data_IF_074400735423
#
_entry.id   IF_074400735423
#
_cell.length_a   1.000
_cell.length_b   1.000
_cell.length_c   1.000
_cell.angle_alpha   90.00
_cell.angle_beta   90.00
_cell.angle_gamma   90.00
#
_symmetry.space_group_name_H-M   'P 1'
#
loop_
_entity.id
_entity.type
_entity.pdbx_description
1 polymer ?
#
# COMPACT_ATOMS: atom_id res chain seq x y z
N UNK A 1 2.04 -14.78 -26.98
CA UNK A 1 1.63 -13.85 -26.38
C UNK A 1 2.48 -12.77 -26.32
N UNK A 2 2.10 -11.60 -27.08
CA UNK A 2 2.84 -10.31 -27.13
C UNK A 2 3.80 -9.67 -26.41
N UNK A 3 5.31 -9.29 -26.69
CA UNK A 3 5.79 -9.25 -25.45
C UNK A 3 5.49 -8.25 -24.28
N UNK A 4 4.87 -7.32 -25.60
CA UNK A 4 3.81 -6.58 -24.09
C UNK A 4 3.34 -7.10 -23.72
N UNK A 5 2.08 -8.05 -23.60
CA UNK A 5 1.48 -8.09 -22.55
C UNK A 5 2.26 -9.13 -21.23
N UNK A 6 3.74 -9.76 -21.51
CA UNK A 6 4.52 -10.42 -20.52
C UNK A 6 5.48 -9.58 -19.52
N UNK A 7 5.14 -8.03 -20.72
CA UNK A 7 6.06 -6.83 -19.81
C UNK A 7 4.70 -6.09 -18.92
N UNK A 8 3.72 -5.88 -19.32
CA UNK A 8 2.45 -5.98 -18.53
C UNK A 8 2.42 -6.70 -17.51
N UNK A 9 2.29 -7.66 -16.95
CA UNK A 9 2.40 -8.68 -16.24
C UNK A 9 3.49 -8.80 -15.36
N UNK A 10 4.31 -8.59 -16.01
CA UNK A 10 5.67 -8.32 -14.99
C UNK A 10 6.35 -7.06 -14.31
N UNK A 11 5.62 -5.74 -14.93
CA UNK A 11 4.98 -4.77 -13.87
C UNK A 11 3.86 -5.09 -12.92
N UNK A 12 2.85 -5.35 -13.03
CA UNK A 12 1.99 -5.91 -12.14
C UNK A 12 2.49 -6.75 -11.07
N UNK A 13 3.50 -7.74 -11.09
CA UNK A 13 4.08 -8.25 -10.26
C UNK A 13 5.40 -7.46 -9.33
N UNK A 14 5.68 -6.80 -10.24
CA UNK A 14 6.75 -5.63 -9.87
C UNK A 14 6.22 -5.02 -8.44
N UNK A 15 4.93 -4.39 -9.12
CA UNK A 15 4.37 -3.18 -8.78
C UNK A 15 3.92 -3.34 -7.15
N UNK A 16 3.43 -5.46 -6.88
CA UNK A 16 2.44 -5.72 -6.29
C UNK A 16 3.22 -6.53 -5.17
N UNK A 17 4.81 -6.72 -5.21
CA UNK A 17 5.80 -7.31 -4.54
C UNK A 17 5.67 -8.55 -4.42
N UNK A 18 5.28 -9.02 -5.48
CA UNK A 18 4.98 -10.77 -5.93
C UNK A 18 6.45 -11.30 -6.70
N UNK A 19 7.26 -11.07 -5.66
CA UNK A 19 8.76 -11.23 -5.81
C UNK A 19 9.09 -13.04 -6.55
N UNK A 20 8.74 -13.69 -6.53
CA UNK A 20 8.60 -15.41 -6.47
C UNK A 20 8.49 -15.59 -7.51
N UNK A 21 7.13 -15.19 -8.07
CA UNK A 21 6.20 -15.02 -9.55
C UNK A 21 6.73 -14.39 -10.60
N UNK A 22 7.36 -13.21 -10.34
CA UNK A 22 7.73 -12.06 -11.00
C UNK A 22 9.33 -12.91 -11.62
N UNK A 23 10.24 -13.49 -10.56
CA UNK A 23 11.07 -14.52 -10.42
C UNK A 23 11.03 -15.34 -11.80
N UNK A 24 10.11 -16.27 -11.31
CA UNK A 24 9.73 -17.23 -12.35
C UNK A 24 8.99 -17.27 -13.56
N UNK A 25 8.34 -16.04 -14.04
CA UNK A 25 7.97 -15.17 -15.05
C UNK A 25 9.21 -14.45 -15.90
N UNK A 26 9.83 -14.02 -14.83
CA UNK A 26 11.51 -13.14 -15.98
C UNK A 26 12.60 -14.64 -16.69
N UNK A 27 12.26 -15.73 -15.88
CA UNK A 27 13.09 -16.88 -15.88
C UNK A 27 12.64 -17.46 -17.53
N UNK A 28 11.04 -17.41 -17.37
CA UNK A 28 10.56 -18.25 -18.78
C UNK A 28 10.98 -17.16 -19.45
N UNK A 29 10.20 -16.08 -19.82
CA UNK A 29 11.09 -14.65 -20.42
C UNK A 29 12.06 -15.33 -21.35
N UNK A 30 13.41 -15.16 -20.21
CA UNK A 30 14.66 -14.98 -20.83
C UNK A 30 14.64 -16.62 -21.38
N UNK A 31 14.46 -18.14 -20.90
CA UNK A 31 14.39 -18.64 -22.03
C UNK A 31 13.39 -18.47 -23.44
N UNK A 32 12.84 -18.26 -23.34
CA UNK A 32 11.99 -17.76 -25.01
C UNK A 32 12.63 -16.64 -25.18
N UNK A 33 13.89 -15.64 -24.78
CA UNK A 33 14.24 -14.59 -25.52
C UNK A 33 15.62 -15.26 -26.25
N UNK A 34 15.80 -16.46 -25.68
CA UNK A 34 17.21 -17.51 -26.49
C UNK A 34 16.90 -17.73 -28.02
N UNK A 35 15.26 -17.37 -28.58
CA UNK A 35 14.95 -18.21 -29.56
C UNK A 35 14.44 -16.49 -30.62
N UNK A 36 14.25 -15.40 -29.56
CA UNK A 36 13.66 -14.35 -30.20
C UNK A 36 14.30 -12.94 -29.72
N UNK A 37 14.62 -12.29 -30.10
CA UNK A 37 15.87 -10.90 -29.97
C UNK A 37 14.77 -9.91 -29.25
N UNK A 38 14.94 -9.49 -28.26
CA UNK A 38 14.30 -8.71 -26.92
C UNK A 38 15.68 -7.51 -26.67
N UNK A 39 14.97 -6.45 -26.82
CA UNK A 39 15.83 -5.06 -26.39
C UNK A 39 16.43 -5.54 -25.19
N UNK A 40 17.33 -4.66 -25.02
CA UNK A 40 18.22 -4.42 -23.25
C UNK A 40 17.64 -3.76 -21.97
N UNK A 41 16.35 -3.54 -22.38
CA UNK A 41 15.90 -2.66 -21.44
C UNK A 41 14.96 -3.34 -20.39
N UNK A 42 14.87 -4.44 -20.80
CA UNK A 42 13.37 -5.42 -19.86
C UNK A 42 14.42 -5.96 -18.44
N UNK A 43 15.57 -5.83 -18.45
CA UNK A 43 16.81 -6.75 -17.78
C UNK A 43 17.41 -6.40 -16.72
N UNK A 44 17.31 -4.95 -16.40
CA UNK A 44 18.00 -4.15 -15.67
C UNK A 44 17.30 -3.25 -14.53
N UNK A 45 15.94 -3.42 -14.59
CA UNK A 45 15.53 -2.10 -13.85
C UNK A 45 14.64 -2.31 -12.79
N UNK A 46 14.88 -3.83 -12.55
CA UNK A 46 14.25 -4.41 -11.23
C UNK A 46 14.84 -4.39 -9.80
N UNK A 47 14.98 -3.65 -8.75
CA UNK A 47 15.41 -3.60 -7.56
C UNK A 47 15.17 -4.71 -6.69
N UNK A 48 15.54 -5.87 -6.57
CA UNK A 48 15.49 -6.87 -5.79
C UNK A 48 15.00 -6.70 -4.21
N UNK A 49 16.15 -5.85 -3.81
CA UNK A 49 16.31 -5.60 -2.52
C UNK A 49 14.99 -4.90 -1.89
N UNK A 50 14.99 -3.31 -3.22
CA UNK A 50 13.73 -2.68 -2.58
C UNK A 50 12.58 -3.44 -2.72
N UNK A 51 12.39 -4.07 -3.41
CA UNK A 51 10.91 -4.78 -3.28
C UNK A 51 10.70 -5.81 -2.57
N UNK A 52 11.90 -6.85 -1.59
CA UNK A 52 12.00 -7.39 -0.60
C UNK A 52 11.46 -6.48 0.08
N UNK A 53 12.23 -5.28 0.69
CA UNK A 53 11.85 -4.46 1.91
C UNK A 53 10.39 -3.70 2.37
N UNK A 54 9.58 -3.10 0.93
CA UNK A 54 8.31 -3.30 0.55
C UNK A 54 7.22 -4.18 0.60
N UNK A 55 7.70 -5.75 0.26
CA UNK A 55 7.28 -6.64 0.60
C UNK A 55 7.09 -6.80 2.39
N UNK A 56 8.14 -6.94 2.79
CA UNK A 56 8.07 -6.87 4.18
C UNK A 56 7.44 -6.11 5.02
N UNK A 57 7.47 -4.77 4.35
CA UNK A 57 6.81 -3.69 5.49
C UNK A 57 5.31 -4.08 5.37
N UNK A 58 4.68 -4.37 4.40
CA UNK A 58 3.28 -4.33 3.74
C UNK A 58 2.64 -5.55 4.58
N UNK A 59 4.01 -6.90 4.68
CA UNK A 59 3.03 -7.95 5.57
C UNK A 59 3.62 -7.60 7.23
N UNK A 60 4.34 -7.24 7.32
CA UNK A 60 4.37 -6.58 8.95
C UNK A 60 3.27 -5.46 9.34
N UNK A 61 2.78 -4.58 8.74
CA UNK A 61 1.53 -3.83 8.54
C UNK A 61 0.42 -4.60 8.47
N UNK A 62 0.63 -5.25 7.82
CA UNK A 62 -1.02 -5.74 7.71
C UNK A 62 -1.22 -7.34 9.33
N UNK A 63 -0.33 -7.66 10.09
CA UNK A 63 0.07 -8.58 10.91
C UNK A 63 -0.16 -7.64 11.96
N UNK A 64 0.56 -6.52 12.03
CA UNK A 64 0.17 -5.30 13.23
C UNK A 64 1.40 -5.56 13.92
N UNK A 65 2.48 -5.88 13.38
CA UNK A 65 3.72 -5.84 13.73
C UNK A 65 4.43 -4.03 13.35
N UNK A 66 3.97 -3.08 13.73
CA UNK A 66 4.28 -2.14 13.59
C UNK A 66 6.04 -1.68 14.27
N UNK A 67 6.46 -1.75 15.28
CA UNK A 67 8.10 -2.31 15.51
C UNK A 67 8.48 -2.10 14.13
N UNK A 68 8.63 -3.45 13.40
CA UNK A 68 9.71 -3.97 12.39
C UNK A 68 9.32 -3.11 11.07
N UNK A 69 8.06 -3.07 10.99
CA UNK A 69 7.78 -1.47 9.92
C UNK A 69 8.49 -0.57 10.13
N UNK A 70 8.39 0.21 11.37
CA UNK A 70 9.68 1.49 11.66
C UNK A 70 10.45 0.95 10.79
N UNK A 71 11.34 0.13 11.64
CA UNK A 71 12.60 -0.20 11.43
C UNK A 71 13.40 -0.42 10.17
N UNK A 72 12.44 -1.00 9.48
CA UNK A 72 12.03 -1.28 7.77
C UNK A 72 12.15 0.32 7.06
N UNK A 73 11.31 1.04 7.57
CA UNK A 73 11.19 2.02 7.07
C UNK A 73 12.45 3.28 7.16
N UNK A 74 12.92 3.26 8.35
CA UNK A 74 14.00 4.27 8.90
C UNK A 74 15.56 3.61 7.85
N UNK A 75 15.55 1.99 8.16
CA UNK A 75 16.49 1.50 7.19
C UNK A 75 16.50 1.68 5.52
N UNK A 76 15.58 1.51 4.95
CA UNK A 76 15.10 1.76 3.44
C UNK A 76 14.56 3.01 2.82
N UNK A 77 14.10 3.50 3.91
CA UNK A 77 12.67 4.45 3.32
C UNK A 77 12.98 5.42 4.10
N UNK A 78 14.53 6.24 4.48
CA UNK A 78 14.47 7.60 5.53
C UNK A 78 13.88 8.84 4.63
N UNK A 79 13.45 8.77 3.05
CA UNK A 79 13.04 10.16 2.44
C UNK A 79 11.63 9.92 2.94
N UNK A 80 10.90 8.81 3.34
CA UNK A 80 9.56 9.22 3.98
C UNK A 80 9.79 10.21 4.96
N UNK A 81 10.58 10.60 5.93
CA UNK A 81 10.61 11.79 7.14
C UNK A 81 10.41 12.92 6.87
N UNK A 82 11.52 13.25 5.86
CA UNK A 82 11.96 14.07 4.90
C UNK A 82 10.83 14.73 4.34
N UNK A 83 10.04 14.02 3.84
CA UNK A 83 9.27 14.51 2.76
C UNK A 83 7.62 15.59 3.56
N UNK A 84 7.04 16.83 3.53
CA UNK A 84 5.82 16.42 3.85
C UNK A 84 5.01 16.28 3.98
N UNK A 85 4.72 15.88 2.15
CA UNK A 85 3.69 15.32 1.77
C UNK A 85 3.34 13.33 2.13
N UNK A 86 4.46 12.99 2.90
CA UNK A 86 4.60 11.79 3.86
C UNK A 86 3.65 11.87 4.91
N UNK A 87 4.25 12.78 5.85
CA UNK A 87 3.38 12.94 7.00
C UNK A 87 2.81 12.69 7.68
N UNK A 88 1.11 12.77 6.59
CA UNK A 88 -0.35 11.95 6.77
C UNK A 88 0.55 10.68 6.53
N UNK A 89 0.46 9.72 6.21
CA UNK A 89 0.89 8.11 6.02
C UNK A 89 1.95 7.64 7.06
N UNK A 90 2.73 8.41 8.19
CA UNK A 90 3.96 8.24 8.70
C UNK A 90 3.15 8.57 10.34
N UNK A 91 1.66 9.70 10.09
CA UNK A 91 1.13 9.85 11.24
C UNK A 91 -0.44 8.41 11.37
N UNK A 92 -0.47 8.20 10.35
CA UNK A 92 -1.64 7.06 10.33
C UNK A 92 -1.07 5.89 10.73
N UNK A 93 0.30 5.65 10.21
CA UNK A 93 1.52 4.77 11.19
C UNK A 93 1.30 4.99 12.26
N UNK A 94 1.63 6.13 12.53
CA UNK A 94 1.96 5.73 14.36
C UNK A 94 0.63 5.92 15.15
N UNK A 95 -0.56 6.04 14.65
CA UNK A 95 -1.81 5.63 14.89
C UNK A 95 -2.32 4.36 15.09
N UNK A 96 -2.19 3.49 13.81
CA UNK A 96 -2.02 2.27 13.98
C UNK A 96 -0.79 1.47 15.40
N UNK A 97 0.20 1.79 15.19
CA UNK A 97 1.18 1.11 16.28
C UNK A 97 0.62 1.34 17.53
N UNK A 98 -0.15 2.59 18.21
CA UNK A 98 -0.72 2.87 19.04
C UNK A 98 -2.08 1.74 19.54
N UNK A 99 -2.70 1.77 18.25
CA UNK A 99 -3.96 0.83 18.51
C UNK A 99 -3.13 -0.79 18.43
N UNK A 100 -2.14 -1.35 18.17
CA UNK A 100 -1.67 -2.35 18.18
C UNK A 100 -1.23 -2.26 19.72
N UNK A 101 -0.18 -1.49 20.30
CA UNK A 101 -0.19 -1.09 22.10
C UNK A 101 -1.36 -1.29 22.49
N UNK A 102 -2.52 -0.63 22.49
CA UNK A 102 -4.20 -0.99 23.08
C UNK A 102 -4.44 -2.51 23.10
N UNK A 103 -3.91 -3.42 21.96
CA UNK A 103 -4.47 -4.49 21.62
C UNK A 103 -3.27 -5.94 22.66
N UNK A 104 -2.39 -5.51 22.46
CA UNK A 104 -1.16 -5.97 23.26
C UNK A 104 -2.05 -6.08 24.84
N UNK A 105 -3.14 -5.29 25.50
CA UNK A 105 -3.34 -4.83 26.89
C UNK A 105 -2.31 -3.92 27.50
N UNK A 106 -1.60 -3.73 26.86
CA UNK A 106 -0.17 -2.41 27.76
C UNK A 106 -0.54 -0.89 27.64
N UNK A 107 -1.59 -0.76 28.74
CA UNK A 107 -2.54 1.05 28.85
C UNK A 107 -1.25 2.21 29.15
N UNK A 108 -0.29 1.38 30.29
CA UNK A 108 0.48 2.54 30.36
C UNK A 108 1.84 2.73 28.81
N UNK A 109 2.22 2.16 28.55
CA UNK A 109 2.80 2.32 27.03
C UNK A 109 2.14 2.80 26.36
N UNK A 110 0.54 2.13 25.74
CA UNK A 110 -0.25 3.46 24.90
C UNK A 110 -0.15 4.70 25.62
N UNK A 111 -0.46 4.85 26.73
CA UNK A 111 -0.58 6.25 27.24
C UNK A 111 1.09 7.07 26.76
N UNK A 112 2.10 6.54 27.78
CA UNK A 112 3.38 7.24 26.62
C UNK A 112 3.30 7.09 25.32
N UNK A 113 3.39 6.32 24.69
CA UNK A 113 3.18 6.53 23.29
C UNK A 113 2.48 7.70 22.53
N UNK A 114 0.87 7.88 22.92
CA UNK A 114 0.09 8.83 22.58
C UNK A 114 1.03 10.02 22.90
N UNK A 115 1.17 10.29 24.07
CA UNK A 115 1.73 11.49 24.05
C UNK A 115 3.30 12.25 23.61
N UNK A 116 3.83 10.93 23.34
CA UNK A 116 5.64 11.51 22.52
C UNK A 116 4.87 11.63 21.04
N UNK A 117 4.18 10.48 20.39
CA UNK A 117 4.08 10.97 19.24
C UNK A 117 2.75 10.99 18.26
N UNK A 118 1.65 11.27 19.42
CA UNK A 118 0.12 11.32 18.86
C UNK A 118 -0.18 12.91 18.92
N UNK A 119 0.89 13.77 18.53
CA UNK A 119 0.69 15.41 18.33
C UNK A 119 -0.13 16.18 17.21
N UNK A 120 -1.58 16.07 17.60
CA UNK A 120 -2.02 16.64 15.97
C UNK A 120 -1.71 18.03 15.51
N UNK A 121 -1.70 17.95 14.06
CA UNK A 121 -0.49 19.60 13.44
C UNK A 121 -1.97 20.20 12.89
N UNK A 122 -2.93 19.77 12.81
CA UNK A 122 -4.27 20.20 12.38
C UNK A 122 -5.62 19.62 12.36
N UNK A 123 -6.73 20.18 11.95
CA UNK A 123 -7.94 19.92 13.02
C UNK A 123 -8.39 18.35 12.49
N UNK A 124 -8.20 17.79 11.02
CA UNK A 124 -8.73 16.70 10.98
C UNK A 124 -7.92 15.63 11.84
N UNK A 125 -6.05 15.85 11.49
CA UNK A 125 -5.54 15.09 12.85
C UNK A 125 -6.23 14.92 14.36
N UNK A 126 -6.47 16.14 14.66
CA UNK A 126 -7.01 16.06 15.98
C UNK A 126 -8.47 15.28 16.17
N UNK A 127 -8.88 15.09 15.32
CA UNK A 127 -10.35 14.29 15.10
C UNK A 127 -9.50 12.62 15.39
N UNK A 128 -8.62 12.38 14.50
CA UNK A 128 -8.75 11.39 14.38
C UNK A 128 -7.70 10.97 15.82
N UNK A 129 -6.80 11.77 16.20
CA UNK A 129 -6.44 11.58 17.73
C UNK A 129 -6.92 11.25 18.56
N UNK A 130 -8.56 12.07 18.77
CA UNK A 130 -9.55 12.12 19.73
C UNK A 130 -10.44 10.28 19.29
N UNK A 131 -10.59 9.82 18.38
CA UNK A 131 -10.78 9.03 17.52
C UNK A 131 -10.66 7.82 18.39
N UNK A 132 -8.77 7.44 17.72
CA UNK A 132 -8.23 6.58 18.03
C UNK A 132 -7.43 6.38 19.76
N UNK A 133 -7.74 7.38 20.19
CA UNK A 133 -6.43 7.29 22.15
C UNK A 133 -8.54 7.02 22.69
N UNK A 134 -9.59 7.58 22.40
CA UNK A 134 -10.86 7.03 23.00
C UNK A 134 -10.89 5.53 23.58
N UNK A 135 -10.11 4.73 22.10
CA UNK A 135 -9.81 3.01 22.54
C UNK A 135 -8.92 2.44 24.10
N UNK A 136 -8.42 3.24 24.53
CA UNK A 136 -7.86 3.52 25.99
C UNK A 136 -8.95 3.26 26.86
N UNK A 137 -10.20 4.18 26.95
CA UNK A 137 -10.78 4.33 27.73
C UNK A 137 -11.76 3.06 28.18
N UNK A 138 -11.44 1.67 26.88
CA UNK A 138 -12.53 0.67 27.13
C UNK A 138 -11.67 -0.63 27.46
N UNK A 139 -12.34 -1.20 28.40
CA UNK A 139 -11.38 -2.62 29.14
C UNK A 139 -11.53 -3.74 27.70
N UNK A 140 -12.35 -4.05 26.77
CA UNK A 140 -12.18 -4.38 25.42
C UNK A 140 -12.39 -3.14 24.12
N UNK A 141 -11.44 -3.42 23.42
CA UNK A 141 -11.41 -1.95 22.16
C UNK A 141 -12.40 -1.93 21.35
N UNK A 142 -12.58 -3.45 21.38
CA UNK A 142 -13.71 -4.24 20.00
C UNK A 142 -15.40 -3.45 20.84
N UNK A 143 -15.66 -3.28 22.14
CA UNK A 143 -16.74 -2.81 22.49
C UNK A 143 -16.86 -1.02 22.21
N UNK A 144 -16.10 -0.50 21.78
CA UNK A 144 -16.11 1.17 21.49
C UNK A 144 -16.79 1.56 20.22
N UNK A 145 -17.05 2.38 20.56
CA UNK A 145 -17.45 3.25 19.25
C UNK A 145 -16.69 3.11 18.11
N UNK A 146 -15.40 2.90 18.27
CA UNK A 146 -14.15 3.22 17.27
C UNK A 146 -13.68 2.22 16.96
N UNK A 147 -14.54 0.52 17.27
CA UNK A 147 -14.03 -0.72 16.99
C UNK A 147 -14.06 -1.47 15.57
N UNK A 148 -14.32 0.22 14.37
CA UNK A 148 -13.85 -0.20 13.04
C UNK A 148 -12.49 0.01 12.88
N UNK A 149 -11.66 0.82 13.83
CA UNK A 149 -10.30 0.96 13.85
C UNK A 149 -9.68 -0.14 14.00
N UNK A 150 -9.87 -1.48 14.68
CA UNK A 150 -9.71 -2.35 14.79
C UNK A 150 -9.27 -3.37 13.26
N UNK A 151 -10.26 -3.12 12.59
CA UNK A 151 -10.17 -3.93 11.14
C UNK A 151 -9.01 -4.55 10.71
N UNK A 152 -8.82 -5.59 10.17
CA UNK A 152 -7.89 -5.96 9.20
C UNK A 152 -8.21 -5.65 7.79
N UNK A 153 -9.06 -5.11 7.32
CA UNK A 153 -9.40 -4.14 6.24
C UNK A 153 -8.74 -2.89 6.47
N UNK A 154 -8.86 -2.19 7.27
CA UNK A 154 -7.72 -1.11 7.53
C UNK A 154 -6.39 -0.85 7.83
N UNK A 155 -5.95 -2.14 8.41
CA UNK A 155 -4.60 -2.28 8.48
C UNK A 155 -3.95 -2.42 6.77
N UNK A 156 -4.13 -3.37 5.97
CA UNK A 156 -4.68 -3.56 4.51
C UNK A 156 -4.92 -2.51 3.73
N UNK A 157 -5.49 -1.59 3.78
CA UNK A 157 -5.99 -0.42 2.90
C UNK A 157 -4.62 0.51 3.27
N UNK A 158 -4.21 0.93 4.93
CA UNK A 158 -3.14 1.29 5.30
C UNK A 158 -1.43 1.11 4.61
N UNK A 159 -1.41 -0.26 4.56
CA UNK A 159 -0.44 -0.82 3.90
C UNK A 159 -0.46 -0.90 2.31
N UNK A 160 -1.15 -0.75 1.59
CA UNK A 160 -1.68 -0.41 0.21
C UNK A 160 -1.21 1.40 0.29
N UNK A 161 -1.55 1.84 0.82
CA UNK A 161 -1.70 3.95 0.33
C UNK A 161 0.33 3.96 0.92
N UNK A 162 0.56 3.07 2.30
CA UNK A 162 1.86 3.62 2.26
C UNK A 162 2.89 2.69 1.13
N UNK A 163 2.54 1.60 0.03
CA UNK A 163 3.44 1.20 -0.82
C UNK A 163 3.08 2.14 -1.97
N UNK A 164 1.90 2.48 -2.04
CA UNK A 164 1.90 3.79 -3.35
C UNK A 164 2.58 5.29 -2.68
N UNK A 165 2.57 5.24 -1.62
CA UNK A 165 3.37 6.48 -1.43
C UNK A 165 4.99 6.28 -1.63
N UNK A 166 5.59 5.12 -1.48
CA UNK A 166 6.86 4.07 -1.65
C UNK A 166 7.34 4.72 -3.05
N UNK A 167 6.29 3.88 -3.76
CA UNK A 167 6.22 4.52 -5.27
C UNK A 167 6.63 5.55 -5.74
N UNK A 168 5.66 6.57 -5.55
CA UNK A 168 5.69 7.58 -5.58
C UNK A 168 6.58 8.91 -5.54
N UNK A 169 7.65 8.42 -4.19
CA UNK A 169 9.06 8.66 -3.47
C UNK A 169 10.25 8.37 -4.93
N UNK A 170 10.09 6.57 -5.40
CA UNK A 170 10.74 6.37 -6.62
C UNK A 170 10.52 6.59 -7.63
N UNK A 171 9.80 7.52 -7.80
CA UNK A 171 9.31 7.77 -9.17
C UNK A 171 8.61 7.20 -10.10
N UNK A 172 7.95 6.07 -9.09
CA UNK A 172 7.79 4.82 -10.05
C UNK A 172 6.01 5.32 -9.76
N UNK A 173 5.01 4.67 -11.17
CA UNK A 173 3.58 4.53 -11.00
C UNK A 173 3.22 4.35 -9.97
N UNK A 174 2.29 4.93 -8.87
CA UNK A 174 1.27 4.47 -8.18
C UNK A 174 0.23 3.28 -8.55
N UNK A 175 -0.08 3.37 -9.79
CA UNK A 175 -0.47 1.65 -10.30
C UNK A 175 0.46 1.05 -11.58
N UNK A 176 0.37 -0.09 -11.30
CA UNK A 176 0.68 -0.88 -12.74
C UNK A 176 -0.14 -0.34 -13.69
N UNK A 177 0.46 -0.83 -15.22
CA UNK A 177 0.13 -0.36 -16.73
C UNK A 177 -1.08 -1.37 -16.48
N UNK A 178 -1.11 -2.20 -16.14
CA UNK A 178 -2.12 -3.68 -16.12
C UNK A 178 -3.68 -2.96 -15.44
N UNK A 179 -3.70 -2.26 -14.24
CA UNK A 179 -4.77 -1.98 -13.43
C UNK A 179 -5.46 -0.99 -14.44
N UNK A 180 -4.58 0.12 -14.58
CA UNK A 180 -5.03 1.58 -15.59
C UNK A 180 -5.18 1.21 -16.62
N UNK A 181 -5.14 0.21 -17.25
CA UNK A 181 -5.91 -0.27 -18.74
C UNK A 181 -7.28 -1.00 -18.53
N UNK A 182 -7.14 -1.83 -17.08
CA UNK A 182 -8.54 -2.46 -16.71
C UNK A 182 -9.66 -1.34 -16.17
N UNK A 183 -9.13 -0.03 -15.60
CA UNK A 183 -9.92 0.69 -15.06
C UNK A 183 -10.17 1.98 -16.13
N UNK A 184 -9.69 1.81 -17.62
CA UNK A 184 -9.97 2.39 -18.76
C UNK A 184 -10.83 1.47 -19.47
N UNK A 185 -10.97 0.38 -19.33
CA UNK A 185 -11.83 -0.55 -20.15
C UNK A 185 -13.32 -0.69 -19.38
N UNK A 186 -13.03 -0.59 -18.41
CA UNK A 186 -14.72 -0.52 -17.12
C UNK A 186 -15.10 0.42 -17.40
N UNK A 187 -14.26 1.56 -17.65
CA UNK A 187 -15.24 3.07 -17.67
C UNK A 187 -15.72 3.02 -19.17
N UNK A 188 -15.23 2.70 -20.22
CA UNK A 188 -15.25 2.50 -21.68
C UNK A 188 -16.74 1.51 -22.20
N UNK A 189 -16.43 0.34 -21.24
CA UNK A 189 -17.80 -0.47 -21.93
C UNK A 189 -18.85 0.33 -20.87
N UNK A 190 -18.48 0.78 -19.86
CA UNK A 190 -20.21 1.55 -19.15
C UNK A 190 -20.63 2.59 -20.22
N UNK A 191 -19.44 3.78 -20.76
CA UNK A 191 -20.19 4.41 -21.62
C UNK A 191 -20.70 3.93 -22.96
N UNK A 192 -20.17 3.08 -23.67
CA UNK A 192 -20.66 2.25 -24.57
C UNK A 192 -21.94 1.54 -24.44
N UNK A 193 -21.95 0.41 -23.31
CA UNK A 193 -23.53 0.73 -22.81
C UNK A 193 -24.23 1.36 -22.37
N UNK A 194 -23.84 2.67 -21.92
CA UNK A 194 -24.84 3.85 -21.87
C UNK A 194 -25.30 4.72 -23.43
N UNK A 195 -24.53 4.46 -24.28
CA UNK A 195 -24.78 4.93 -25.84
C UNK A 195 -25.93 4.22 -26.31
N UNK A 196 -25.63 2.41 -26.32
CA UNK A 196 -26.73 1.61 -26.71
C UNK A 196 -27.94 2.10 -26.60
N UNK A 197 -28.20 2.16 -25.43
CA UNK A 197 -29.29 2.64 -24.23
C UNK A 197 -29.96 3.99 -24.70
N UNK A 198 -29.42 4.83 -25.15
CA UNK A 198 -29.72 6.09 -25.39
C UNK A 198 -30.12 5.54 -26.98
N UNK A 199 -29.15 5.03 -27.38
CA UNK A 199 -29.56 4.90 -29.06
C UNK A 199 -30.99 4.15 -29.08
N UNK A 200 -30.88 3.36 -28.35
CA UNK A 200 -32.80 2.32 -28.05
C UNK A 200 -34.26 2.88 -28.01
N UNK A 201 -33.41 4.43 -27.06
CA UNK A 201 -35.03 4.95 -26.70
C UNK A 201 -35.50 5.84 -27.64
N UNK A 202 -34.13 6.17 -28.46
CA UNK A 202 -34.38 7.55 -29.65
C UNK A 202 -35.24 6.96 -30.87
N UNK A 203 -35.84 5.63 -30.92
CA UNK A 203 -36.00 4.89 -31.94
C UNK A 203 -37.46 4.25 -31.61
#
# INVERSE_FOLDING_TARGET
MNIDCNSLVLDYLVHRCYKNTAKALLKDITKLEQYIYIPPQTKQYIQWTLLDARKSLIEYIEQGNLVCAFEIIEENFPALFEQKDSEFILFKLRCQHFIEIIRSGSELDAICYAQKHLKPTNHKLKEQVREVTALIAYKDPFQSQSKHLLTQERRQALAQELNSTLLGLHQMSHQSSIEKLTKQHVVVNKELEMIDIKEKKTK
#
